data_IF_002296584689
#
_entry.id   IF_002296584689
#
_cell.length_a   1.000
_cell.length_b   1.000
_cell.length_c   1.000
_cell.angle_alpha   90.00
_cell.angle_beta   90.00
_cell.angle_gamma   90.00
#
_symmetry.space_group_name_H-M   'P 1'
#
loop_
_entity.id
_entity.type
_entity.pdbx_description
1 polymer ?
#
# COMPACT_ATOMS: atom_id res chain seq x y z
N UNK A 1 -23.96 13.38 -9.04
CA UNK A 1 -23.15 12.45 -8.38
C UNK A 1 -22.85 12.47 -6.96
N UNK A 2 -22.47 11.80 -6.25
CA UNK A 2 -21.92 12.15 -4.89
C UNK A 2 -20.13 11.67 -5.24
N UNK A 3 -19.23 12.73 -4.39
CA UNK A 3 -18.39 12.58 -4.47
C UNK A 3 -17.76 11.40 -3.96
N UNK A 4 -16.50 10.71 -4.53
CA UNK A 4 -16.04 9.46 -3.22
C UNK A 4 -15.54 9.97 -1.79
N UNK A 5 -16.16 8.87 -1.33
CA UNK A 5 -15.60 9.26 0.25
C UNK A 5 -14.82 8.29 0.38
N UNK A 6 -13.23 8.94 0.39
CA UNK A 6 -12.32 8.23 0.42
C UNK A 6 -11.46 7.85 2.08
N UNK A 7 -12.36 8.62 3.06
CA UNK A 7 -12.64 8.55 4.15
C UNK A 7 -13.02 6.89 4.63
N UNK A 8 -14.22 6.98 4.32
CA UNK A 8 -15.24 5.97 4.55
C UNK A 8 -14.29 4.45 3.72
N UNK A 9 -13.70 4.83 2.43
CA UNK A 9 -12.42 3.86 1.92
C UNK A 9 -11.57 3.42 2.65
N UNK A 10 -10.76 4.54 3.31
CA UNK A 10 -9.76 4.28 4.25
C UNK A 10 -10.34 3.03 5.62
N UNK A 11 -11.02 3.49 5.90
CA UNK A 11 -11.63 2.88 7.10
C UNK A 11 -12.34 1.29 6.85
N UNK A 12 -12.55 1.06 5.28
CA UNK A 12 -13.23 -0.22 4.85
C UNK A 12 -11.56 -0.87 5.03
N UNK A 13 -10.89 -0.59 4.35
CA UNK A 13 -9.55 -1.31 4.03
C UNK A 13 -8.58 -1.60 5.37
N UNK A 14 -9.43 -0.84 6.15
CA UNK A 14 -8.26 -0.93 7.89
C UNK A 14 -8.64 -2.65 7.91
N UNK A 15 -10.21 -2.96 7.82
CA UNK A 15 -10.63 -4.01 8.30
C UNK A 15 -11.20 -4.85 7.03
N UNK A 16 -10.03 -4.93 6.21
CA UNK A 16 -11.01 -5.91 4.85
C UNK A 16 -9.74 -7.11 4.78
N UNK A 17 -8.80 -6.97 5.12
CA UNK A 17 -7.78 -7.78 4.99
C UNK A 17 -7.36 -8.23 6.01
N UNK A 18 -8.11 -9.64 6.86
CA UNK A 18 -7.56 -10.63 7.87
C UNK A 18 -6.25 -10.37 8.33
N UNK A 19 -5.08 -10.55 7.44
CA UNK A 19 -3.40 -10.62 7.94
C UNK A 19 -3.39 -9.08 8.26
N UNK A 20 -3.95 -8.18 7.69
CA UNK A 20 -3.89 -6.75 7.88
C UNK A 20 -4.50 -6.41 10.04
N UNK A 21 -5.58 -6.55 9.48
CA UNK A 21 -6.16 -6.57 10.91
C UNK A 21 -5.40 -7.14 11.81
N UNK A 22 -4.82 -8.45 11.85
CA UNK A 22 -4.09 -9.13 13.32
C UNK A 22 -2.68 -8.24 13.05
N UNK A 23 -2.09 -7.32 12.27
CA UNK A 23 -0.89 -6.89 12.48
C UNK A 23 -1.60 -5.40 12.97
N UNK A 24 -2.54 -4.69 12.92
CA UNK A 24 -3.00 -3.53 13.45
C UNK A 24 -2.54 -2.55 13.03
N UNK A 25 -2.25 -3.06 11.13
CA UNK A 25 -2.36 -2.02 10.53
C UNK A 25 -3.37 -1.10 10.29
N UNK A 26 -3.45 0.28 10.36
CA UNK A 26 -4.68 1.16 9.86
C UNK A 26 -4.25 1.85 8.48
N UNK A 27 -5.28 1.87 7.67
CA UNK A 27 -5.30 3.00 6.61
C UNK A 27 -6.08 3.99 7.05
N UNK A 28 -4.75 5.04 6.82
CA UNK A 28 -4.79 6.63 7.09
C UNK A 28 -5.49 7.22 5.82
N UNK A 29 -5.04 7.21 4.58
CA UNK A 29 -5.44 7.75 3.58
C UNK A 29 -5.80 6.92 2.26
N UNK A 30 -6.38 7.02 1.56
CA UNK A 30 -6.80 6.69 0.25
C UNK A 30 -6.59 8.08 -0.76
N UNK A 31 -5.93 7.86 -1.96
CA UNK A 31 -6.10 9.00 -2.60
C UNK A 31 -5.99 8.35 -4.02
N UNK A 32 -6.33 9.20 -4.89
CA UNK A 32 -6.09 8.68 -6.37
C UNK A 32 -4.26 8.27 -6.55
N UNK A 33 -3.63 8.82 -5.94
CA UNK A 33 -2.03 9.15 -6.33
C UNK A 33 -1.24 8.44 -5.34
N UNK A 34 -2.06 7.78 -3.95
CA UNK A 34 -0.89 7.84 -3.08
C UNK A 34 -1.74 7.07 -1.98
N UNK A 35 -1.08 6.47 -0.78
CA UNK A 35 -2.03 5.40 0.01
C UNK A 35 -1.19 5.73 1.05
N UNK A 36 -1.58 5.44 2.57
CA UNK A 36 -0.85 6.28 3.89
C UNK A 36 -1.59 4.85 4.70
N UNK A 37 -0.94 4.11 5.17
CA UNK A 37 -0.96 2.75 5.95
C UNK A 37 -0.06 3.36 7.36
N UNK A 38 -0.47 2.88 8.60
CA UNK A 38 0.47 3.20 9.61
C UNK A 38 0.34 1.73 10.41
N UNK A 39 1.85 1.71 11.06
CA UNK A 39 2.14 0.11 11.25
C UNK A 39 2.08 0.53 12.93
N UNK A 40 1.43 0.16 13.75
CA UNK A 40 1.56 0.28 15.58
C UNK A 40 2.89 -0.09 15.78
N UNK A 41 3.10 0.65 17.01
CA UNK A 41 4.57 -0.24 17.73
C UNK A 41 3.82 -0.96 19.16
N UNK A 42 3.76 -2.44 18.45
CA UNK A 42 3.28 -3.23 19.72
C UNK A 42 4.20 -4.12 19.93
N UNK A 43 4.58 -4.97 20.79
CA UNK A 43 5.39 -5.58 21.48
C UNK A 43 5.54 -6.80 21.06
N UNK A 44 4.53 -7.33 20.47
CA UNK A 44 4.05 -8.78 19.23
C UNK A 44 4.98 -8.56 18.11
N UNK A 45 4.94 -7.50 17.69
CA UNK A 45 5.52 -6.56 16.03
C UNK A 45 6.89 -6.56 16.40
N UNK A 46 7.61 -6.88 17.54
CA UNK A 46 8.98 -6.27 17.48
C UNK A 46 9.86 -8.07 17.43
N UNK A 47 11.03 -7.23 17.03
CA UNK A 47 11.93 -8.29 16.31
C UNK A 47 12.84 -8.83 17.78
N UNK A 48 13.76 -9.31 17.94
CA UNK A 48 15.16 -9.81 19.25
C UNK A 48 15.91 -8.74 18.95
N UNK A 49 15.96 -7.38 18.76
CA UNK A 49 16.51 -5.81 19.40
C UNK A 49 15.58 -5.47 20.18
N UNK A 50 14.52 -5.49 19.74
CA UNK A 50 13.14 -4.53 20.37
C UNK A 50 13.01 -3.54 19.03
N UNK A 51 13.32 -3.51 18.14
CA UNK A 51 12.73 -2.77 17.14
C UNK A 51 11.32 -3.82 16.38
N UNK A 52 10.56 -2.56 15.49
CA UNK A 52 9.60 -3.60 14.48
C UNK A 52 10.59 -4.32 13.88
N UNK A 53 9.64 -5.46 13.31
CA UNK A 53 9.93 -6.88 12.90
C UNK A 53 9.79 -6.59 11.33
N UNK A 54 11.25 -6.74 10.68
CA UNK A 54 11.14 -7.00 9.28
C UNK A 54 10.01 -7.23 8.47
N UNK A 55 10.16 -8.04 8.55
CA UNK A 55 7.75 -8.47 8.17
C UNK A 55 7.02 -7.96 8.61
N UNK A 56 7.03 -6.88 9.53
CA UNK A 56 5.89 -6.10 9.79
C UNK A 56 6.22 -4.92 9.03
N UNK A 57 7.06 -4.51 8.53
CA UNK A 57 7.39 -2.81 7.84
C UNK A 57 7.07 -3.60 5.99
N UNK A 58 7.49 -5.11 5.78
CA UNK A 58 6.85 -5.54 4.50
C UNK A 58 5.46 -5.28 4.60
N UNK A 59 4.39 -5.84 5.31
CA UNK A 59 3.55 -5.70 5.45
C UNK A 59 3.05 -4.79 5.23
N UNK A 60 3.14 -3.55 5.96
CA UNK A 60 2.74 -2.18 6.38
C UNK A 60 3.52 -1.24 4.42
N UNK A 61 4.25 -1.49 4.21
CA UNK A 61 4.35 -1.09 2.58
C UNK A 61 3.50 -1.94 2.09
N UNK A 62 3.33 -2.94 2.04
CA UNK A 62 2.50 -3.63 0.76
C UNK A 62 1.21 -3.28 0.92
N UNK A 63 0.59 -3.10 2.56
CA UNK A 63 -0.79 -2.44 2.47
C UNK A 63 -0.62 -0.96 1.72
N UNK A 64 0.25 -0.16 1.83
CA UNK A 64 0.33 1.00 1.56
C UNK A 64 0.13 1.00 0.04
N UNK A 65 1.10 0.22 -0.65
CA UNK A 65 0.59 0.05 -2.21
C UNK A 65 -0.72 -0.29 -2.69
N UNK A 66 -1.58 -1.04 -2.03
CA UNK A 66 -2.56 -1.67 -2.09
C UNK A 66 -3.35 -0.21 -1.75
N UNK A 67 -3.48 0.33 -0.74
CA UNK A 67 -4.36 1.83 -0.89
C UNK A 67 -3.82 2.33 -1.87
N UNK A 68 -2.99 2.78 -2.44
CA UNK A 68 -2.89 3.53 -3.25
C UNK A 68 -2.88 3.37 -4.61
N UNK A 69 -3.67 1.60 -4.84
CA UNK A 69 -3.97 1.02 -5.96
C UNK A 69 -5.07 1.03 -5.73
N UNK A 70 -6.16 0.98 -4.46
CA UNK A 70 -7.42 0.96 -4.51
C UNK A 70 -8.01 2.49 -4.96
N UNK A 71 -7.13 3.70 -4.83
CA UNK A 71 -7.27 5.02 -4.67
C UNK A 71 -7.28 5.12 -6.59
N UNK A 72 -6.44 4.82 -7.17
CA UNK A 72 -6.24 4.97 -8.39
C UNK A 72 -6.96 4.30 -9.72
N UNK A 73 -6.87 2.97 -8.81
CA UNK A 73 -8.49 2.32 -9.62
C UNK A 73 -9.93 1.37 -9.17
N UNK A 74 -10.40 2.80 -8.15
CA UNK A 74 -11.39 2.79 -7.64
C UNK A 74 -12.67 2.83 -8.35
N UNK A 75 -12.91 2.99 -9.55
CA UNK A 75 -13.65 3.55 -10.40
C UNK A 75 -14.37 2.68 -11.33
N UNK A 76 -12.91 1.29 -11.31
CA UNK A 76 -13.19 -0.07 -12.48
C UNK A 76 -12.37 -0.92 -11.57
N UNK A 77 -12.79 -0.94 -10.33
CA UNK A 77 -12.14 -1.80 -9.55
C UNK A 77 -12.93 -3.47 -9.51
N UNK A 78 -14.06 -3.58 -10.07
CA UNK A 78 -14.97 -4.74 -9.78
C UNK A 78 -14.90 -4.84 -11.25
N UNK A 79 -14.01 -4.58 -12.12
CA UNK A 79 -13.91 -4.76 -13.43
C UNK A 79 -12.25 -5.49 -14.16
N UNK A 80 -11.42 -5.74 -12.72
CA UNK A 80 -10.02 -6.07 -12.49
C UNK A 80 -9.69 -6.90 -11.61
N UNK A 81 -8.63 -7.58 -11.83
CA UNK A 81 -7.91 -8.58 -10.76
C UNK A 81 -6.46 -8.18 -10.47
N UNK A 82 -6.41 -7.39 -9.29
CA UNK A 82 -5.10 -7.11 -9.30
C UNK A 82 -4.50 -7.98 -8.33
N UNK A 83 -2.99 -8.37 -8.70
CA UNK A 83 -1.89 -9.22 -8.08
C UNK A 83 -0.78 -8.24 -7.89
N UNK A 84 0.06 -8.82 -6.86
CA UNK A 84 1.23 -8.58 -6.24
C UNK A 84 2.07 -9.37 -6.77
N UNK A 85 2.98 -8.79 -8.30
CA UNK A 85 3.96 -10.31 -8.21
C UNK A 85 5.22 -9.80 -7.98
N UNK A 86 5.95 -9.12 -7.20
CA UNK A 86 6.83 -9.14 -6.93
C UNK A 86 7.14 -7.53 -6.14
N UNK A 87 8.01 -7.66 -5.19
CA UNK A 87 8.89 -6.60 -4.27
C UNK A 87 9.78 -6.40 -3.73
N UNK A 88 10.67 -5.70 -3.75
CA UNK A 88 11.74 -5.32 -3.15
C UNK A 88 12.05 -4.03 -2.26
N UNK A 89 12.23 -5.04 -1.02
CA UNK A 89 12.12 -3.71 0.14
C UNK A 89 13.79 -3.47 0.78
N UNK A 90 14.08 -2.46 0.90
CA UNK A 90 16.08 -1.94 1.95
C UNK A 90 15.47 -1.22 2.98
N UNK A 91 16.04 -2.47 4.00
CA UNK A 91 15.64 -1.55 5.56
C UNK A 91 17.12 -0.84 6.00
N UNK A 92 16.74 0.66 5.88
CA UNK A 92 17.82 1.63 6.30
C UNK A 92 18.15 1.72 7.69
N UNK A 93 17.60 1.55 8.49
CA UNK A 93 17.29 2.15 9.66
C UNK A 93 16.72 0.67 10.75
N UNK A 94 17.16 1.06 12.35
CA UNK A 94 16.01 0.35 12.53
C UNK A 94 15.06 1.38 13.19
N UNK A 95 13.77 0.30 13.17
CA UNK A 95 12.28 0.91 13.21
C UNK A 95 11.99 0.97 14.41
N UNK A 96 11.90 2.43 15.42
CA UNK A 96 11.66 2.36 16.61
C UNK A 96 10.31 3.22 16.63
N UNK A 97 9.57 2.92 17.49
CA UNK A 97 8.03 3.75 17.23
C UNK A 97 6.68 3.24 16.06
N UNK A 98 6.29 4.16 16.77
CA UNK A 98 5.10 3.70 14.96
C UNK A 98 5.73 4.22 13.66
N UNK A 99 5.28 3.53 12.90
CA UNK A 99 5.55 3.92 11.36
C UNK A 99 4.36 3.93 10.53
N UNK A 100 4.86 4.75 10.11
CA UNK A 100 3.82 6.02 8.62
C UNK A 100 4.54 5.06 7.37
N UNK A 101 4.01 4.81 6.51
CA UNK A 101 3.89 3.98 5.45
C UNK A 101 3.41 4.93 3.94
N UNK A 102 4.29 4.89 3.06
CA UNK A 102 3.40 5.77 2.18
C UNK A 102 3.81 5.16 0.73
N UNK A 103 2.43 4.93 -0.26
CA UNK A 103 2.84 4.06 -1.39
C UNK A 103 2.09 5.19 -2.08
N UNK A 104 3.14 5.67 -2.89
CA UNK A 104 3.22 6.53 -4.16
C UNK A 104 3.12 5.96 -5.96
N UNK A 105 2.02 6.36 -6.83
CA UNK A 105 2.13 6.19 -8.12
C UNK A 105 3.31 6.93 -8.66
N UNK A 106 4.51 5.82 -10.03
CA UNK A 106 5.43 6.89 -10.14
C UNK A 106 4.89 7.33 -11.97
N UNK A 107 3.71 6.10 -12.39
CA UNK A 107 3.06 6.63 -13.20
C UNK A 107 1.96 7.35 -13.59
N UNK A 108 1.41 8.07 -14.48
CA UNK A 108 0.17 8.60 -14.08
C UNK A 108 -0.55 7.17 -13.98
N UNK A 109 -2.14 7.54 -13.04
CA UNK A 109 -2.85 6.17 -13.06
C UNK A 109 -4.22 6.65 -14.32
N UNK A 110 -4.33 7.68 -14.74
CA UNK A 110 -5.19 7.60 -15.84
C UNK A 110 -4.65 7.22 -17.24
N UNK A 111 -2.71 7.31 -17.64
CA UNK A 111 -2.45 6.63 -18.79
C UNK A 111 -2.26 5.35 -18.54
N UNK A 112 -1.98 4.45 -17.14
CA UNK A 112 -1.64 3.38 -16.81
C UNK A 112 -3.98 2.77 -16.82
N UNK A 113 -4.48 3.32 -16.69
CA UNK A 113 -5.84 3.04 -16.68
C UNK A 113 -6.65 2.68 -18.86
N UNK A 114 -5.87 3.94 -19.40
CA UNK A 114 -6.14 3.74 -20.62
C UNK A 114 -5.33 2.54 -21.35
N UNK A 115 -4.21 1.67 -20.96
CA UNK A 115 -3.06 1.33 -21.28
C UNK A 115 -3.99 0.01 -20.69
N UNK A 116 -4.28 -0.06 -19.55
CA UNK A 116 -5.34 -1.69 -19.45
C UNK A 116 -6.00 -1.96 -20.17
N UNK A 117 -7.35 -1.04 -20.41
CA UNK A 117 -8.43 -1.05 -21.62
C UNK A 117 -7.78 -1.28 -22.57
N UNK A 118 -7.18 -0.67 -23.34
CA UNK A 118 -6.30 -1.20 -24.45
C UNK A 118 -5.54 -2.52 -24.60
N UNK A 119 -5.27 -2.79 -23.61
CA UNK A 119 -3.89 -4.17 -23.33
C UNK A 119 -4.28 -5.48 -22.89
N UNK A 120 -5.67 -5.19 -22.23
CA UNK A 120 -6.33 -6.06 -21.09
C UNK A 120 -5.54 -6.66 -20.39
N UNK A 121 -4.34 -5.71 -19.85
CA UNK A 121 -3.57 -5.92 -18.42
C UNK A 121 -2.18 -5.24 -18.55
N UNK A 122 -1.68 -4.59 -17.40
CA UNK A 122 -0.57 -4.20 -17.13
C UNK A 122 0.22 -4.48 -15.84
N UNK A 123 1.71 -3.83 -16.02
CA UNK A 123 2.61 -3.73 -14.97
C UNK A 123 2.85 -2.46 -14.33
N UNK A 124 2.83 -2.62 -12.91
CA UNK A 124 3.79 -1.09 -12.84
C UNK A 124 3.75 -0.99 -10.94
N UNK A 125 5.34 -0.48 -11.24
CA UNK A 125 5.65 -0.46 -9.70
C UNK A 125 4.92 0.90 -8.70
N UNK A 126 4.65 0.52 -7.61
CA UNK A 126 4.40 1.34 -6.73
C UNK A 126 5.49 1.74 -5.37
N UNK A 127 6.00 2.72 -5.42
CA UNK A 127 6.82 3.20 -4.57
C UNK A 127 6.25 3.53 -3.24
N UNK A 128 7.02 2.73 -2.12
CA UNK A 128 6.51 3.12 -0.92
C UNK A 128 7.83 3.56 0.14
N UNK A 129 7.71 4.75 0.86
CA UNK A 129 8.78 5.13 1.94
C UNK A 129 8.07 5.05 3.47
N UNK A 130 8.98 4.28 3.88
CA UNK A 130 8.30 4.35 5.68
C UNK A 130 9.52 5.04 6.54
N UNK A 131 8.39 5.86 7.43
CA UNK A 131 8.84 7.01 8.12
C UNK A 131 8.48 6.93 9.86
N UNK A 132 9.64 7.51 10.64
CA UNK A 132 9.43 7.38 12.13
C UNK A 132 8.72 8.19 12.19
N UNK A 133 8.23 8.47 13.31
CA UNK A 133 7.30 9.64 13.68
C UNK A 133 8.19 11.15 14.14
N UNK A 134 9.77 10.55 13.99
CA UNK A 134 10.77 12.23 13.37
C UNK A 134 10.98 12.54 12.51
N UNK A 135 10.52 11.82 11.28
CA UNK A 135 10.43 11.70 9.83
C UNK A 135 11.08 11.38 9.17
N UNK A 136 12.47 10.37 9.99
CA UNK A 136 13.62 9.57 9.48
C UNK A 136 12.99 8.25 8.52
N UNK A 137 13.31 8.26 7.61
CA UNK A 137 13.63 7.22 6.76
C UNK A 137 13.97 6.20 7.09
N UNK A 138 12.82 4.80 7.57
CA UNK A 138 13.27 3.50 7.73
C UNK A 138 13.35 2.57 7.21
N UNK A 139 12.93 2.37 6.31
CA UNK A 139 12.75 1.26 4.94
C UNK A 139 12.34 1.95 3.44
N UNK A 140 12.53 1.57 2.69
CA UNK A 140 12.21 1.98 1.03
C UNK A 140 11.96 0.87 0.60
N UNK A 141 10.62 0.87 -0.24
CA UNK A 141 10.16 -0.73 -0.99
C UNK A 141 9.65 -0.39 -2.24
N UNK A 142 9.71 -0.60 -3.32
CA UNK A 142 9.16 -1.04 -4.38
C UNK A 142 8.01 -2.08 -4.56
N UNK A 143 6.57 -2.18 -5.11
CA UNK A 143 6.04 -3.47 -5.07
C UNK A 143 5.48 -3.07 -6.54
N UNK A 144 5.56 -4.18 -7.59
CA UNK A 144 5.57 -4.51 -8.74
C UNK A 144 3.91 -5.22 -8.38
N UNK A 145 2.85 -4.61 -9.22
CA UNK A 145 1.55 -4.95 -9.50
C UNK A 145 1.54 -4.93 -11.05
N UNK A 146 0.54 -6.19 -10.90
CA UNK A 146 -0.24 -6.50 -12.35
C UNK A 146 -1.12 -6.72 -12.03
N UNK A 147 -1.82 -6.15 -13.14
CA UNK A 147 -3.21 -6.07 -12.58
C UNK A 147 -4.19 -6.64 -14.42
N UNK A 148 -5.16 -6.88 -14.67
CA UNK A 148 -5.81 -7.40 -15.82
C UNK A 148 -7.14 -7.28 -15.73
N UNK A 149 -7.88 -7.40 -16.89
CA UNK A 149 -9.14 -6.79 -17.10
C UNK A 149 -9.91 -8.70 -17.32
N UNK A 150 -11.25 -8.83 -16.65
CA UNK A 150 -11.73 -10.05 -15.68
C UNK A 150 -11.96 -10.77 -17.05
N UNK A 151 -12.74 -9.68 -18.14
CA UNK A 151 -12.90 -10.08 -19.59
C UNK A 151 -11.46 -10.37 -20.77
N UNK A 152 -10.82 -10.02 -20.08
CA UNK A 152 -9.41 -10.41 -21.06
C UNK A 152 -8.85 -11.94 -20.97
#
# INVERSE_FOLDING_TARGET
MSAVDYTAIAAGLSQAIPFNVHLGLETITVAEDHGVVRLPDEQHLRNHVGSLHAGALFAAGEAASGAAFVGAFLDIMGEITPLAESAQIAYKKLAKGEITATGRFTEDSGALKAKLSDDGRIRFPVEVEMTSAEGVVVAEMTVNWYVRRNDA
#
